data_IF_201540280155
#
_entry.id   IF_201540280155
#
_cell.length_a   1.000
_cell.length_b   1.000
_cell.length_c   1.000
_cell.angle_alpha   90.00
_cell.angle_beta   90.00
_cell.angle_gamma   90.00
#
_symmetry.space_group_name_H-M   'P 1'
#
loop_
_entity.id
_entity.type
_entity.pdbx_description
1 polymer ?
#
# COMPACT_ATOMS: atom_id res chain seq x y z
N UNK A 1 -2.64 30.83 -19.39
CA UNK A 1 -4.05 29.99 -19.42
C UNK A 1 -4.16 28.95 -18.39
N UNK A 2 -4.64 29.01 -17.08
CA UNK A 2 -4.93 28.64 -15.87
C UNK A 2 -4.55 26.52 -15.66
N UNK A 3 -4.05 26.23 -15.12
CA UNK A 3 -3.32 25.18 -15.16
C UNK A 3 -4.83 24.03 -14.82
N UNK A 4 -5.50 23.35 -15.56
CA UNK A 4 -6.83 22.44 -15.08
C UNK A 4 -7.03 21.95 -13.84
N UNK A 5 -7.89 21.68 -13.36
CA UNK A 5 -7.43 21.31 -11.96
C UNK A 5 -7.78 19.40 -12.37
N UNK A 6 -6.60 19.11 -12.47
CA UNK A 6 -6.05 18.07 -12.33
C UNK A 6 -5.42 17.60 -10.94
N UNK A 7 -5.75 16.64 -9.74
CA UNK A 7 -5.35 16.07 -9.42
C UNK A 7 -4.68 14.94 -9.74
N UNK A 8 -3.63 14.48 -9.06
CA UNK A 8 -2.54 13.42 -9.21
C UNK A 8 -2.35 12.80 -7.84
N UNK A 9 -1.88 11.76 -7.83
CA UNK A 9 -1.27 10.99 -6.29
C UNK A 9 -1.27 9.47 -6.91
N UNK A 10 -0.05 9.14 -5.75
CA UNK A 10 0.47 7.98 -5.84
C UNK A 10 -0.19 6.74 -4.63
N UNK A 11 -0.46 5.89 -4.37
CA UNK A 11 -0.50 4.59 -3.54
C UNK A 11 0.65 3.80 -3.26
N UNK A 12 1.04 3.55 -2.51
CA UNK A 12 2.22 1.94 -2.17
C UNK A 12 1.45 1.15 -1.66
N UNK A 13 1.56 -0.14 -1.54
CA UNK A 13 0.72 -1.16 -1.08
C UNK A 13 1.60 -1.96 -1.07
N UNK A 14 1.79 -2.59 0.97
CA UNK A 14 2.33 -3.07 1.44
C UNK A 14 1.35 -4.41 1.56
N UNK A 15 2.28 -5.51 1.58
CA UNK A 15 1.16 -7.13 1.43
C UNK A 15 -0.21 -7.11 1.48
N UNK A 16 -0.97 -6.70 0.57
CA UNK A 16 -2.34 -6.88 0.25
C UNK A 16 -2.55 -8.24 -0.11
N UNK A 17 -3.44 -9.26 0.66
CA UNK A 17 -3.98 -10.26 -0.05
C UNK A 17 -4.28 -11.06 -1.15
N UNK A 18 -3.45 -10.98 -1.90
CA UNK A 18 -3.96 -11.16 -3.19
C UNK A 18 -3.03 -12.54 -3.93
N UNK A 19 -3.50 -12.85 -5.17
CA UNK A 19 -2.61 -14.18 -5.90
C UNK A 19 -1.30 -13.66 -6.35
N UNK A 20 -1.00 -12.71 -5.81
CA UNK A 20 0.47 -12.59 -6.23
C UNK A 20 1.30 -12.42 -5.32
N UNK A 21 0.75 -12.29 -4.05
CA UNK A 21 1.26 -12.38 -2.15
C UNK A 21 0.74 -13.52 -1.98
N UNK A 22 0.28 -14.24 -2.56
CA UNK A 22 -0.15 -15.25 -1.82
C UNK A 22 1.60 -16.25 -1.28
N UNK A 23 2.59 -16.05 -1.94
CA UNK A 23 3.93 -16.29 -1.89
C UNK A 23 4.69 -15.69 -0.79
N UNK A 24 4.23 -14.48 -0.15
CA UNK A 24 4.76 -13.81 0.97
C UNK A 24 4.06 -14.39 2.32
N UNK A 25 2.80 -15.20 2.21
CA UNK A 25 2.10 -16.51 2.74
C UNK A 25 3.06 -17.75 3.77
N UNK A 26 3.84 -17.99 2.30
CA UNK A 26 4.45 -18.37 2.71
C UNK A 26 5.88 -18.99 2.94
N UNK A 27 6.53 -17.73 2.99
CA UNK A 27 7.98 -16.64 3.15
C UNK A 27 8.59 -15.88 2.34
N UNK A 28 8.72 -14.79 3.00
CA UNK A 28 9.56 -13.88 2.05
C UNK A 28 11.39 -13.84 2.85
N UNK A 29 12.24 -13.91 2.11
CA UNK A 29 13.51 -13.29 2.77
C UNK A 29 13.65 -12.01 2.81
N UNK A 30 13.97 -12.26 4.63
CA UNK A 30 14.03 -11.16 4.88
C UNK A 30 15.88 -10.35 4.98
N UNK A 31 16.11 -9.23 5.59
CA UNK A 31 17.23 -8.78 5.59
C UNK A 31 18.43 -9.58 6.36
N UNK A 32 18.11 -10.26 7.66
CA UNK A 32 18.95 -11.16 7.91
C UNK A 32 19.14 -12.41 7.19
N UNK A 33 18.87 -12.94 6.21
CA UNK A 33 18.67 -13.47 4.90
C UNK A 33 17.87 -14.63 5.65
N UNK A 34 17.15 -14.97 6.43
CA UNK A 34 16.38 -15.76 7.24
C UNK A 34 14.73 -15.80 6.36
N UNK A 35 14.04 -16.76 6.06
CA UNK A 35 12.37 -16.50 5.02
C UNK A 35 11.36 -16.86 6.00
N UNK A 36 10.57 -15.73 5.97
CA UNK A 36 10.17 -15.84 7.66
C UNK A 36 8.64 -15.32 6.73
N UNK A 37 7.41 -16.24 6.82
CA UNK A 37 5.76 -15.54 6.81
C UNK A 37 5.91 -13.61 6.81
N UNK A 38 5.33 -13.63 6.01
CA UNK A 38 4.52 -12.29 5.94
C UNK A 38 3.40 -11.61 6.50
N UNK A 39 3.14 -10.95 7.51
CA UNK A 39 1.64 -10.53 7.65
C UNK A 39 1.04 -9.70 6.45
N UNK A 40 -0.38 -10.51 5.88
CA UNK A 40 -0.97 -9.85 4.83
C UNK A 40 -1.98 -8.58 5.41
N UNK A 41 -2.76 -8.03 4.90
CA UNK A 41 -4.11 -7.47 4.74
C UNK A 41 -5.28 -7.61 3.38
N UNK A 42 -6.22 -7.31 4.20
CA UNK A 42 -7.07 -7.05 3.35
C UNK A 42 -7.16 -6.72 1.80
N UNK A 43 -7.51 -6.90 0.99
CA UNK A 43 -7.71 -5.87 -0.60
C UNK A 43 -8.41 -4.88 -0.44
N UNK A 44 -9.82 -5.13 0.36
CA UNK A 44 -10.73 -4.30 0.59
C UNK A 44 -10.46 -3.09 1.75
N UNK A 45 -9.15 -2.86 2.75
CA UNK A 45 -8.37 -1.97 2.78
C UNK A 45 -7.87 -1.30 2.53
N UNK A 46 -7.21 -1.73 1.18
CA UNK A 46 -6.54 -1.06 -0.19
C UNK A 46 -7.94 -0.16 -1.19
N UNK A 47 -8.61 -0.85 -1.02
CA UNK A 47 -9.85 -0.34 -1.90
C UNK A 47 -10.51 0.92 -1.19
N UNK A 48 -10.81 0.77 -0.12
CA UNK A 48 -10.97 2.10 1.10
C UNK A 48 -10.42 3.20 0.71
N UNK A 49 -8.78 2.65 0.92
CA UNK A 49 -7.89 4.01 0.89
C UNK A 49 -7.76 4.52 -0.54
N UNK A 50 -8.32 3.65 -1.90
CA UNK A 50 -8.38 4.28 -2.90
C UNK A 50 -9.45 5.32 -2.87
N UNK A 51 -10.89 5.07 -2.40
CA UNK A 51 -11.76 5.42 -2.69
C UNK A 51 -11.83 6.72 -1.60
N UNK A 52 -11.05 6.72 -0.70
CA UNK A 52 -10.27 8.02 0.36
C UNK A 52 -10.19 8.62 -0.41
N UNK A 53 -8.95 8.56 -1.33
CA UNK A 53 -7.94 9.61 -2.79
C UNK A 53 -9.58 10.10 -3.66
N UNK A 54 -10.08 9.30 -3.71
CA UNK A 54 -11.06 9.82 -4.83
C UNK A 54 -12.39 10.53 -4.38
N UNK A 55 -12.54 10.40 -3.29
CA UNK A 55 -13.76 11.35 -2.71
C UNK A 55 -13.54 12.73 -2.29
N UNK A 56 -12.28 13.24 -2.40
CA UNK A 56 -11.49 14.24 -2.14
C UNK A 56 -12.09 15.42 -3.63
N UNK A 57 -12.02 16.43 -2.98
CA UNK A 57 -12.52 17.97 -3.98
C UNK A 57 -11.13 18.19 -4.58
N UNK A 58 -11.55 18.99 -5.98
CA UNK A 58 -10.29 18.75 -6.98
C UNK A 58 -9.64 20.08 -6.31
N UNK A 59 -10.02 20.55 -4.79
CA UNK A 59 -9.20 21.64 -4.19
C UNK A 59 -8.09 20.93 -3.19
N UNK A 60 -8.48 19.30 -2.63
CA UNK A 60 -7.65 18.99 -1.91
C UNK A 60 -6.77 17.41 -2.88
N UNK A 61 -5.69 17.36 -2.20
CA UNK A 61 -4.82 16.19 -2.78
C UNK A 61 -4.41 15.00 -2.10
N UNK A 62 -4.44 14.09 -2.00
CA UNK A 62 -3.52 13.14 -1.59
C UNK A 62 -2.20 12.49 -2.63
N UNK A 63 -0.98 13.56 -2.38
CA UNK A 63 0.03 13.61 -3.01
C UNK A 63 0.57 11.90 -3.40
N UNK A 64 0.69 11.39 -1.92
CA UNK A 64 0.88 10.35 -1.60
C UNK A 64 0.60 9.30 -0.55
N UNK A 65 0.15 8.07 -0.62
CA UNK A 65 -0.14 7.12 0.72
C UNK A 65 0.04 5.95 0.83
N UNK A 66 0.61 5.66 1.81
CA UNK A 66 1.08 4.08 2.40
C UNK A 66 0.66 3.41 2.74
N UNK A 67 -0.05 2.44 2.52
CA UNK A 67 -1.00 1.56 3.01
C UNK A 67 -0.17 0.13 3.04
N UNK A 68 -0.16 -0.33 4.15
CA UNK A 68 0.59 -1.40 4.42
C UNK A 68 -0.40 -2.75 5.79
N UNK A 69 0.31 -3.60 5.50
CA UNK A 69 0.08 -4.51 6.64
C UNK A 69 0.47 -4.12 7.68
N UNK A 70 -0.36 -3.71 9.06
CA UNK A 70 0.61 -3.19 10.11
C UNK A 70 1.76 -4.26 10.48
N UNK A 71 1.79 -5.30 10.62
CA UNK A 71 2.70 -6.26 10.60
C UNK A 71 3.80 -6.61 9.80
N UNK A 72 4.16 -6.31 8.83
CA UNK A 72 4.55 -6.32 7.71
C UNK A 72 6.25 -5.38 8.27
N UNK A 73 7.10 -6.13 8.32
CA UNK A 73 8.18 -5.28 8.62
C UNK A 73 9.33 -4.59 7.64
N UNK A 74 8.19 -3.21 6.99
CA UNK A 74 8.25 -2.36 6.15
C UNK A 74 9.57 -1.58 6.55
N UNK A 75 8.83 -0.57 7.81
CA UNK A 75 9.44 0.61 8.92
C UNK A 75 10.51 -0.66 9.46
N UNK A 76 11.82 -0.74 9.15
CA UNK A 76 12.41 -1.58 9.73
C UNK A 76 13.36 -2.59 9.26
N UNK A 77 12.88 -3.01 7.73
CA UNK A 77 13.84 -3.87 7.22
C UNK A 77 15.17 -3.16 7.44
N UNK A 78 15.59 -3.91 7.55
CA UNK A 78 17.87 -3.61 7.75
C UNK A 78 18.18 -5.01 8.31
#
# INVERSE_FOLDING_TARGET
RGVPGIACGQIDIGNAATDMTKQLEVGALQADGSVLAEPTMSVDDVADAVLYMVELPLNANVLSMTVMASGMPFVGRG
#
